data_IF_696491489555
#
_entry.id   IF_696491489555
#
_cell.length_a   1.000
_cell.length_b   1.000
_cell.length_c   1.000
_cell.angle_alpha   90.00
_cell.angle_beta   90.00
_cell.angle_gamma   90.00
#
_symmetry.space_group_name_H-M   'P 1'
#
loop_
_entity.id
_entity.type
_entity.pdbx_description
1 polymer ?
#
# COMPACT_ATOMS: atom_id res chain seq x y z
N UNK A 1 -40.71 -22.67 45.78
CA UNK A 1 -39.24 -22.41 45.11
C UNK A 1 -40.15 -22.60 43.52
N UNK A 2 -39.50 -22.07 42.58
CA UNK A 2 -39.59 -21.91 40.88
C UNK A 2 -40.47 -20.94 40.56
N UNK A 3 -40.08 -19.82 39.80
CA UNK A 3 -40.64 -19.10 39.16
C UNK A 3 -40.11 -19.26 37.78
N UNK A 4 -40.94 -19.79 36.73
CA UNK A 4 -40.19 -19.58 35.28
C UNK A 4 -39.83 -18.19 34.25
N UNK A 5 -38.65 -17.67 34.25
CA UNK A 5 -38.45 -16.63 33.65
C UNK A 5 -37.99 -16.97 32.87
N UNK A 6 -38.63 -16.94 31.48
CA UNK A 6 -38.23 -16.93 29.51
C UNK A 6 -37.97 -15.38 29.60
N UNK A 7 -36.50 -15.14 28.85
CA UNK A 7 -36.10 -13.88 27.91
C UNK A 7 -35.52 -14.35 26.87
N UNK A 8 -35.96 -14.19 25.51
CA UNK A 8 -34.46 -14.30 24.37
C UNK A 8 -33.57 -13.75 24.61
N UNK A 9 -32.63 -14.10 23.49
CA UNK A 9 -31.78 -13.44 22.63
C UNK A 9 -30.84 -14.22 21.78
N UNK A 10 -31.66 -14.08 20.43
CA UNK A 10 -31.00 -14.54 19.29
C UNK A 10 -29.53 -14.23 19.39
N UNK A 11 -28.41 -15.02 18.78
CA UNK A 11 -27.29 -15.45 18.98
C UNK A 11 -26.86 -14.91 17.20
N UNK A 12 -27.16 -13.82 16.96
CA UNK A 12 -26.74 -13.05 15.45
C UNK A 12 -25.26 -13.23 15.50
N UNK A 13 -24.48 -14.45 14.90
CA UNK A 13 -23.85 -14.50 14.41
C UNK A 13 -22.47 -13.28 13.56
N UNK A 14 -21.97 -12.17 14.28
CA UNK A 14 -21.51 -11.04 13.17
C UNK A 14 -20.36 -11.42 12.60
N UNK A 15 -20.71 -11.92 11.22
CA UNK A 15 -20.00 -12.35 10.29
C UNK A 15 -19.33 -10.95 9.50
N UNK A 16 -17.54 -11.42 10.77
CA UNK A 16 -16.37 -10.12 10.25
C UNK A 16 -16.22 -9.90 8.54
N UNK A 17 -16.40 -9.26 8.01
CA UNK A 17 -16.16 -8.90 6.63
C UNK A 17 -14.98 -9.42 6.22
N UNK A 18 -14.60 -10.14 5.82
CA UNK A 18 -13.26 -10.56 5.31
C UNK A 18 -12.27 -9.30 4.64
N UNK A 19 -11.70 -8.56 5.17
CA UNK A 19 -10.96 -7.44 3.89
C UNK A 19 -10.13 -8.54 3.61
N UNK A 20 -10.57 -8.13 1.95
CA UNK A 20 -9.79 -8.96 1.56
C UNK A 20 -7.90 -8.11 1.41
N UNK A 21 -7.61 -8.59 2.37
CA UNK A 21 -5.67 -8.34 2.15
C UNK A 21 -5.13 -7.90 0.86
N UNK A 22 -5.15 -6.73 0.29
CA UNK A 22 -4.79 -6.56 -1.06
C UNK A 22 -3.10 -7.30 -1.12
N UNK A 23 -2.82 -8.08 -1.68
CA UNK A 23 -2.35 -8.89 -1.77
C UNK A 23 -0.86 -8.02 -1.65
N UNK A 24 0.26 -8.36 -0.32
CA UNK A 24 1.25 -7.25 0.17
C UNK A 24 2.21 -7.57 -0.26
N UNK A 25 2.68 -8.15 -2.07
CA UNK A 25 3.78 -7.98 -2.54
C UNK A 25 5.07 -8.12 -1.99
N UNK A 26 5.66 -8.96 -1.28
CA UNK A 26 7.09 -8.47 -0.73
C UNK A 26 7.88 -7.51 -1.74
N UNK A 27 7.78 -6.55 -0.50
CA UNK A 27 8.78 -5.84 -1.25
C UNK A 27 10.33 -5.78 -1.05
N UNK A 28 10.95 -6.09 -2.37
CA UNK A 28 12.43 -6.32 -2.29
C UNK A 28 13.17 -4.90 -1.69
N UNK A 29 13.75 -4.96 -0.35
CA UNK A 29 14.64 -4.06 0.24
C UNK A 29 15.81 -3.94 -0.81
N UNK A 30 15.87 -2.70 -1.08
CA UNK A 30 17.56 -2.43 -2.44
C UNK A 30 18.40 -1.81 -1.62
N UNK A 31 19.20 -2.53 -1.51
CA UNK A 31 20.86 -1.82 -0.91
C UNK A 31 21.12 -0.83 -1.53
N UNK A 32 22.92 -0.79 -1.12
CA UNK A 32 23.72 0.33 -1.77
C UNK A 32 24.53 -0.73 -2.80
N UNK A 33 24.74 -0.07 -4.35
CA UNK A 33 25.07 -1.25 -5.01
C UNK A 33 23.70 -1.66 -5.93
N UNK A 34 22.88 -2.13 -5.65
CA UNK A 34 21.78 -2.54 -6.40
C UNK A 34 20.75 -1.32 -7.30
N UNK A 35 21.02 -2.22 -8.91
CA UNK A 35 20.21 -1.23 -9.83
C UNK A 35 18.68 -1.16 -9.61
N UNK A 36 18.83 0.55 -9.59
CA UNK A 36 17.78 1.09 -9.34
C UNK A 36 16.89 0.25 -10.09
N UNK A 37 15.08 0.48 -9.92
CA UNK A 37 14.26 -0.16 -10.04
C UNK A 37 13.92 1.10 -11.21
N UNK A 38 13.18 0.08 -12.66
CA UNK A 38 12.55 0.83 -13.19
C UNK A 38 10.80 1.23 -12.75
N UNK A 39 11.16 2.31 -12.52
CA UNK A 39 9.70 2.99 -12.03
C UNK A 39 9.06 3.90 -12.71
N UNK A 40 8.16 4.29 -13.31
CA UNK A 40 7.30 5.22 -14.03
C UNK A 40 6.52 6.44 -12.84
N UNK A 41 6.90 7.54 -12.42
CA UNK A 41 6.35 8.76 -12.13
C UNK A 41 5.34 9.76 -13.14
N UNK A 42 4.07 10.23 -11.88
CA UNK A 42 3.58 11.34 -12.93
C UNK A 42 3.89 12.57 -12.44
N UNK A 43 4.35 13.44 -13.18
CA UNK A 43 4.99 14.66 -12.94
C UNK A 43 4.06 15.52 -12.52
N UNK A 44 4.45 16.60 -11.89
CA UNK A 44 3.33 18.02 -11.81
C UNK A 44 2.56 18.54 -12.67
N UNK A 45 3.04 18.11 -14.01
CA UNK A 45 2.82 18.51 -15.51
C UNK A 45 1.91 17.08 -15.78
N UNK A 46 1.33 16.25 -15.10
CA UNK A 46 0.38 14.99 -15.14
C UNK A 46 1.17 14.50 -16.19
N UNK A 47 2.09 14.51 -17.13
CA UNK A 47 2.96 13.64 -17.49
C UNK A 47 3.70 12.67 -16.84
N UNK A 48 3.69 11.49 -17.51
CA UNK A 48 4.45 10.23 -16.65
C UNK A 48 5.95 10.57 -17.45
N UNK A 49 6.68 10.20 -16.83
CA UNK A 49 8.31 9.60 -16.82
C UNK A 49 8.38 8.44 -16.10
N UNK A 50 9.73 7.88 -16.51
CA UNK A 50 10.58 6.84 -16.26
C UNK A 50 11.42 6.72 -15.90
N UNK A 51 12.33 6.24 -14.81
CA UNK A 51 13.33 6.52 -13.67
C UNK A 51 14.59 6.37 -15.14
N UNK A 52 14.48 5.02 -15.96
CA UNK A 52 15.24 4.82 -17.11
C UNK A 52 15.45 5.85 -17.83
N UNK A 53 14.87 6.37 -18.60
CA UNK A 53 14.76 7.57 -19.35
C UNK A 53 15.23 8.76 -18.94
N UNK A 54 15.56 9.01 -17.56
CA UNK A 54 15.92 10.07 -17.03
C UNK A 54 17.74 9.57 -16.41
N UNK A 55 17.65 8.61 -16.29
CA UNK A 55 19.11 7.94 -15.91
C UNK A 55 20.04 7.25 -17.53
N UNK A 56 19.38 7.28 -18.15
CA UNK A 56 19.78 7.22 -19.59
C UNK A 56 20.51 7.80 -20.22
N UNK A 57 20.44 9.39 -19.69
CA UNK A 57 21.48 10.39 -19.71
C UNK A 57 22.90 10.71 -19.48
N UNK A 58 23.45 9.42 -18.57
CA UNK A 58 24.38 9.74 -17.49
C UNK A 58 23.99 10.65 -16.51
N UNK A 59 22.31 11.02 -16.09
CA UNK A 59 22.59 11.92 -14.80
C UNK A 59 22.66 11.22 -13.75
N UNK A 60 23.00 11.63 -12.19
CA UNK A 60 22.63 11.44 -10.77
C UNK A 60 21.32 12.06 -10.78
N UNK A 61 20.81 11.24 -9.97
CA UNK A 61 19.20 11.74 -9.26
C UNK A 61 19.05 11.05 -8.43
N UNK A 62 18.33 12.02 -7.81
CA UNK A 62 18.39 11.84 -5.73
C UNK A 62 17.10 11.89 -5.59
N UNK A 63 15.92 10.87 -5.25
CA UNK A 63 14.47 10.78 -4.81
C UNK A 63 14.55 11.30 -3.41
N UNK A 64 13.61 12.18 -3.09
CA UNK A 64 13.16 12.66 -1.57
C UNK A 64 11.31 12.27 -1.77
N UNK A 65 11.27 11.45 -0.39
CA UNK A 65 10.17 11.00 -0.15
C UNK A 65 9.39 11.51 0.91
N UNK A 66 8.33 12.36 0.63
CA UNK A 66 7.83 12.51 1.81
C UNK A 66 6.27 12.10 1.89
N UNK A 67 5.65 11.89 3.32
CA UNK A 67 4.56 11.40 3.37
C UNK A 67 3.05 12.21 3.12
N UNK A 68 2.84 13.54 2.90
CA UNK A 68 2.17 14.87 2.36
C UNK A 68 3.12 15.43 2.23
N UNK A 69 2.81 16.11 0.41
CA UNK A 69 3.17 17.54 0.41
C UNK A 69 1.78 18.34 0.30
N UNK A 70 1.74 19.55 1.39
CA UNK A 70 0.54 20.28 1.19
C UNK A 70 0.39 21.87 0.70
#
# INVERSE_FOLDING_TARGET
MCRGQGIDKTSSETRNPSFRRANQSQSKVLAEGDAAPDVSFVGLSGKTFRLSELTDRGKNVVFVFSRAHW
#
